data_IF_124765818888
#
_entry.id   IF_124765818888
#
_cell.length_a   1.000
_cell.length_b   1.000
_cell.length_c   1.000
_cell.angle_alpha   90.00
_cell.angle_beta   90.00
_cell.angle_gamma   90.00
#
_symmetry.space_group_name_H-M   'P 1'
#
loop_
_entity.id
_entity.type
_entity.pdbx_description
1 polymer ?
#
# COMPACT_ATOMS: atom_id res chain seq x y z
N UNK A 1 7.20 -4.27 10.75
CA UNK A 1 8.07 -3.49 10.10
C UNK A 1 7.71 -1.67 10.04
N UNK A 2 7.96 -1.43 10.66
CA UNK A 2 7.55 0.19 10.46
C UNK A 2 8.31 1.34 9.69
N UNK A 3 7.75 1.80 9.06
CA UNK A 3 8.79 2.72 8.13
C UNK A 3 8.04 4.67 8.21
N UNK A 4 8.65 5.49 9.10
CA UNK A 4 8.42 6.61 8.66
C UNK A 4 8.10 7.04 7.65
N UNK A 5 7.64 7.77 6.69
CA UNK A 5 7.69 8.45 5.36
C UNK A 5 8.41 9.27 5.59
N UNK A 6 9.37 9.53 4.91
CA UNK A 6 10.58 10.69 4.55
C UNK A 6 10.80 11.59 3.08
N UNK A 7 11.17 12.60 3.14
CA UNK A 7 11.34 13.57 2.32
C UNK A 7 12.38 12.33 0.84
N UNK A 8 11.60 11.81 -0.22
CA UNK A 8 12.75 11.39 -1.23
C UNK A 8 11.83 9.62 -1.25
N UNK A 9 11.07 9.47 -0.29
CA UNK A 9 10.56 7.89 -0.88
C UNK A 9 9.83 7.74 -1.29
N UNK A 10 9.92 7.13 -2.65
CA UNK A 10 8.84 6.38 -3.59
C UNK A 10 8.77 5.06 -3.68
N UNK A 11 7.34 5.06 -4.08
CA UNK A 11 7.19 3.46 -4.07
C UNK A 11 6.98 3.60 -5.48
N UNK A 12 8.14 2.35 -6.21
CA UNK A 12 8.24 2.39 -7.76
C UNK A 12 6.81 2.14 -8.48
N UNK A 13 6.43 2.52 -9.19
CA UNK A 13 5.48 1.14 -9.84
C UNK A 13 5.53 1.20 -11.37
N UNK A 14 7.20 1.72 -11.71
CA UNK A 14 7.15 1.72 -13.35
C UNK A 14 7.98 -0.17 -13.43
N UNK A 15 7.27 -0.49 -14.41
CA UNK A 15 7.86 -1.95 -14.04
C UNK A 15 8.98 -2.36 -14.93
N UNK A 16 9.34 -1.56 -16.03
CA UNK A 16 10.77 -1.49 -16.36
C UNK A 16 11.76 -1.02 -15.25
N UNK A 17 11.22 -0.48 -14.26
CA UNK A 17 12.47 -0.31 -13.31
C UNK A 17 13.15 -1.68 -12.48
N UNK A 18 13.78 -1.92 -12.07
CA UNK A 18 14.30 -3.17 -11.32
C UNK A 18 14.30 -2.72 -9.83
N UNK A 19 13.54 -1.99 -9.74
CA UNK A 19 13.05 -1.65 -7.76
C UNK A 19 11.47 -1.58 -7.94
N UNK A 20 10.74 -2.40 -9.02
CA UNK A 20 9.37 -2.28 -9.20
C UNK A 20 8.75 -2.88 -7.75
N UNK A 21 7.89 -2.43 -7.53
CA UNK A 21 6.73 -2.54 -6.19
C UNK A 21 8.08 -2.47 -5.19
N UNK A 22 8.31 -1.61 -5.24
CA UNK A 22 9.50 -1.49 -4.04
C UNK A 22 9.27 0.01 -3.55
N UNK A 23 9.67 -0.04 -2.05
CA UNK A 23 9.87 1.28 -1.02
C UNK A 23 11.60 1.73 -1.37
N UNK A 24 11.85 2.63 -1.76
CA UNK A 24 13.15 2.89 -2.00
C UNK A 24 13.25 4.47 -1.93
N UNK A 25 14.21 5.61 -1.60
CA UNK A 25 14.92 6.82 -1.41
C UNK A 25 15.60 6.90 -2.19
N UNK A 26 15.31 8.41 -3.30
CA UNK A 26 15.94 8.91 -3.90
C UNK A 26 16.79 9.80 -3.37
N UNK A 27 17.35 9.78 -2.47
CA UNK A 27 18.92 10.27 -1.95
C UNK A 27 19.59 9.36 -1.62
N UNK A 28 19.56 7.72 -1.96
CA UNK A 28 20.53 6.92 -1.33
C UNK A 28 19.92 5.83 -2.49
N UNK A 29 19.50 5.96 -3.44
CA UNK A 29 19.19 4.95 -4.10
C UNK A 29 18.87 5.83 -5.85
N UNK A 30 20.05 5.78 -6.45
CA UNK A 30 20.35 6.11 -7.95
C UNK A 30 18.58 6.04 -8.88
N UNK A 31 17.90 7.23 -9.12
CA UNK A 31 16.78 6.88 -9.68
C UNK A 31 16.83 6.46 -11.07
N UNK A 32 16.23 4.74 -11.35
CA UNK A 32 15.89 4.20 -12.65
C UNK A 32 14.49 4.01 -13.12
N UNK A 33 13.56 4.59 -12.69
CA UNK A 33 12.39 4.54 -12.57
C UNK A 33 11.91 6.12 -13.52
N UNK A 34 10.65 5.61 -14.01
CA UNK A 34 10.25 6.61 -14.73
C UNK A 34 8.78 7.25 -13.79
N UNK A 35 8.06 5.97 -13.27
CA UNK A 35 7.11 6.16 -12.33
C UNK A 35 7.24 5.39 -11.33
N UNK A 36 6.40 6.44 -9.89
CA UNK A 36 6.61 6.20 -8.75
C UNK A 36 5.53 7.05 -7.79
N UNK A 37 5.32 6.79 -6.79
CA UNK A 37 4.41 7.37 -5.89
C UNK A 37 5.26 8.34 -5.21
N UNK A 38 5.45 9.14 -5.27
CA UNK A 38 6.12 10.22 -3.88
C UNK A 38 5.08 10.42 -3.05
N UNK A 39 5.52 9.41 -1.85
CA UNK A 39 4.58 9.11 -0.61
C UNK A 39 4.23 10.31 0.29
N UNK A 40 5.51 11.62 0.43
CA UNK A 40 5.02 12.48 1.46
C UNK A 40 4.33 13.44 0.71
N UNK A 41 4.59 13.65 -0.69
CA UNK A 41 3.77 14.37 -1.54
C UNK A 41 1.98 13.88 -1.14
N UNK A 42 1.82 12.36 -0.92
CA UNK A 42 0.26 12.16 -1.21
C UNK A 42 -0.38 12.13 0.29
N UNK A 43 0.06 13.08 0.50
CA UNK A 43 -0.79 13.38 2.01
C UNK A 43 -2.49 14.02 1.72
N UNK A 44 -3.32 13.63 2.64
CA UNK A 44 -3.40 12.71 3.99
C UNK A 44 -3.09 10.85 3.82
N UNK A 45 -3.16 10.81 2.64
CA UNK A 45 -3.81 8.75 1.90
C UNK A 45 -2.51 8.34 2.75
N UNK A 46 -1.28 8.78 2.96
CA UNK A 46 -0.31 8.23 3.29
C UNK A 46 -0.32 8.20 4.80
N UNK A 47 -1.13 9.46 5.87
CA UNK A 47 -0.34 9.53 6.90
C UNK A 47 -0.71 8.32 7.63
N UNK A 48 -1.02 7.09 7.94
CA UNK A 48 -1.15 5.98 8.13
C UNK A 48 -1.46 4.89 7.02
N UNK A 49 -0.36 3.92 6.73
CA UNK A 49 -0.32 3.03 5.74
C UNK A 49 0.00 2.19 5.85
N UNK A 50 -0.77 0.42 5.39
CA UNK A 50 0.22 -0.69 5.03
C UNK A 50 0.04 -0.95 3.86
N UNK A 51 1.79 -1.39 3.65
CA UNK A 51 1.85 -1.90 2.64
C UNK A 51 1.13 -3.71 2.80
N UNK A 52 0.47 -4.19 1.75
CA UNK A 52 0.02 -5.57 1.15
C UNK A 52 0.91 -6.22 0.70
N UNK A 53 1.59 -7.52 1.43
CA UNK A 53 1.81 -8.33 0.37
C UNK A 53 1.78 -8.79 -1.21
N UNK A 54 1.00 -7.96 -1.99
CA UNK A 54 0.27 -8.24 -3.20
C UNK A 54 1.41 -7.89 -3.65
N UNK A 55 1.42 -8.93 -5.08
CA UNK A 55 2.31 -8.93 -5.93
C UNK A 55 3.83 -8.75 -5.26
N UNK A 56 4.26 -9.57 -3.99
CA UNK A 56 5.59 -10.01 -3.41
C UNK A 56 6.74 -10.06 -4.41
N UNK A 57 6.66 -11.40 -5.45
CA UNK A 57 7.91 -11.67 -6.18
C UNK A 57 8.00 -10.10 -7.57
N UNK A 58 7.20 -9.09 -7.53
CA UNK A 58 7.66 -8.18 -7.66
C UNK A 58 7.65 -8.52 -9.30
N UNK A 59 6.62 -9.10 -9.85
CA UNK A 59 6.09 -9.33 -11.06
C UNK A 59 6.05 -8.50 -12.41
N UNK A 60 6.58 -7.77 -13.21
CA UNK A 60 6.19 -6.89 -14.10
C UNK A 60 4.79 -6.99 -14.61
N UNK A 61 3.67 -6.16 -14.67
CA UNK A 61 2.80 -6.42 -14.93
C UNK A 61 1.09 -6.60 -14.10
N UNK A 62 1.89 -7.51 -12.77
CA UNK A 62 1.25 -7.75 -12.02
C UNK A 62 0.18 -6.72 -11.01
N UNK A 63 1.00 -5.68 -10.94
CA UNK A 63 0.24 -4.52 -9.66
C UNK A 63 1.57 -4.31 -8.90
N UNK A 64 1.32 -3.07 -8.39
CA UNK A 64 1.87 -2.97 -7.67
C UNK A 64 1.48 -1.57 -6.87
N UNK A 65 1.96 -0.83 -5.66
CA UNK A 65 1.78 -0.11 -4.41
C UNK A 65 -0.05 -0.13 -4.36
N UNK A 66 0.16 -1.42 -3.67
CA UNK A 66 -1.42 -1.95 -2.94
C UNK A 66 -1.54 -1.70 -2.56
N UNK A 67 -2.10 -0.70 -1.44
CA UNK A 67 -2.21 -0.66 0.80
C UNK A 67 -3.21 -0.14 1.17
N UNK A 68 -3.71 -0.24 2.02
CA UNK A 68 -4.64 -0.03 2.70
C UNK A 68 -3.69 1.61 3.03
N UNK A 69 -4.93 2.97 2.93
CA UNK A 69 -4.25 4.02 3.50
C UNK A 69 -5.75 4.70 4.01
N UNK A 70 -5.31 6.02 4.47
CA UNK A 70 -6.17 6.85 4.31
C UNK A 70 -7.42 7.06 3.04
N UNK A 71 -8.78 7.76 3.45
CA UNK A 71 -9.53 8.17 2.58
C UNK A 71 -8.90 9.90 2.07
N UNK A 72 -8.78 10.51 1.00
CA UNK A 72 -8.99 11.80 0.52
C UNK A 72 -9.35 12.77 1.60
N UNK A 73 -8.60 13.87 1.56
CA UNK A 73 -9.18 15.06 2.46
C UNK A 73 -10.75 15.24 1.63
N UNK A 74 -10.83 15.56 0.86
CA UNK A 74 -12.00 15.74 0.07
C UNK A 74 -13.51 14.67 0.10
N UNK A 75 -13.15 14.21 1.07
CA UNK A 75 -14.03 12.73 0.97
C UNK A 75 -14.27 11.92 0.15
N UNK A 76 -13.47 12.04 -0.88
CA UNK A 76 -13.40 10.83 -1.93
C UNK A 76 -13.10 9.37 -1.58
N UNK A 77 -13.64 8.91 -1.60
CA UNK A 77 -13.48 7.39 -1.13
C UNK A 77 -12.99 6.46 -2.03
N UNK A 78 -13.02 6.83 -3.27
CA UNK A 78 -12.64 5.95 -3.99
C UNK A 78 -10.77 5.85 -4.02
N UNK A 79 -10.40 4.87 -4.78
CA UNK A 79 -8.89 5.22 -5.15
C UNK A 79 -8.84 4.10 -6.96
N UNK A 80 -7.90 4.25 -7.08
CA UNK A 80 -6.98 3.17 -8.57
C UNK A 80 -6.35 1.82 -7.99
N UNK A 81 -7.41 1.27 -6.82
CA UNK A 81 -7.05 -0.51 -6.53
C UNK A 81 -6.67 -0.42 -4.83
N UNK A 82 -6.25 0.82 -4.28
CA UNK A 82 -5.90 0.33 -2.59
C UNK A 82 -7.26 0.32 -1.86
N UNK A 83 -7.22 -0.28 -1.05
CA UNK A 83 -8.23 0.00 0.04
C UNK A 83 -8.24 0.92 1.28
N UNK A 84 -9.44 1.83 0.80
CA UNK A 84 -8.95 3.50 2.09
C UNK A 84 -10.35 3.42 2.98
N UNK A 85 -9.72 3.52 4.24
CA UNK A 85 -10.53 3.78 5.67
C UNK A 85 -10.39 4.96 5.88
N UNK A 86 -11.43 6.04 6.52
CA UNK A 86 -11.09 6.93 7.72
C UNK A 86 -10.07 6.98 8.24
N UNK A 87 -8.82 8.18 8.62
CA UNK A 87 -7.93 8.02 9.53
C UNK A 87 -7.98 7.48 10.79
N UNK A 88 -9.05 7.68 11.49
CA UNK A 88 -9.36 7.80 12.61
C UNK A 88 -9.03 5.93 12.55
N UNK A 89 -9.90 5.26 11.65
CA UNK A 89 -10.00 3.44 11.44
C UNK A 89 -8.73 2.85 10.58
N UNK A 90 -7.91 3.90 10.50
CA UNK A 90 -6.31 3.67 10.01
C UNK A 90 -5.46 3.38 11.35
N UNK A 91 -5.52 4.21 11.97
CA UNK A 91 -4.91 4.48 13.38
C UNK A 91 -5.68 3.76 14.24
N UNK A 92 -6.75 3.03 14.58
CA UNK A 92 -6.91 2.01 15.18
C UNK A 92 -6.52 0.58 14.87
N UNK A 93 -6.73 0.32 13.64
CA UNK A 93 -6.19 -0.88 12.90
C UNK A 93 -4.67 -0.88 12.95
N UNK A 94 -3.89 0.03 12.94
CA UNK A 94 -2.69 0.18 13.04
C UNK A 94 -1.94 -0.82 14.70
N UNK A 95 -3.30 -0.24 15.52
CA UNK A 95 -2.33 -1.15 16.56
C UNK A 95 -3.32 -2.41 16.71
N UNK A 96 -3.91 -2.68 16.23
CA UNK A 96 -4.28 -4.42 16.10
C UNK A 96 -3.80 -5.77 14.75
N UNK A 97 -2.92 -5.10 13.83
CA UNK A 97 -2.18 -5.82 13.26
C UNK A 97 -1.15 -6.18 13.25
N UNK A 98 -0.04 -6.81 12.85
CA UNK A 98 1.19 -7.42 12.88
C UNK A 98 2.04 -8.07 11.21
N UNK A 99 2.54 -8.99 11.34
CA UNK A 99 3.28 -9.29 10.21
C UNK A 99 2.08 -10.84 9.35
N UNK A 100 1.63 -11.41 10.75
CA UNK A 100 0.54 -12.48 10.36
C UNK A 100 -0.65 -12.18 10.24
N UNK A 101 -0.99 -11.10 10.35
CA UNK A 101 -2.60 -10.48 10.26
C UNK A 101 -2.43 -10.72 8.09
N UNK A 102 -3.96 -11.38 7.51
CA UNK A 102 -4.58 -11.19 6.89
C UNK A 102 -5.41 -10.80 6.11
N UNK A 103 -5.33 -10.32 5.14
CA UNK A 103 -6.66 -9.33 4.42
C UNK A 103 -6.81 -9.85 3.44
N UNK A 104 -8.33 -10.48 3.58
CA UNK A 104 -9.40 -11.18 2.71
C UNK A 104 -10.39 -10.28 2.04
N UNK A 105 -10.07 -10.30 0.58
CA UNK A 105 -10.84 -9.18 -0.17
C UNK A 105 -11.99 -9.85 -1.00
N UNK A 106 -13.35 -10.03 -0.51
CA UNK A 106 -14.29 -10.25 -1.47
C UNK A 106 -15.54 -9.77 -2.01
N UNK A 107 -15.96 -10.24 -3.03
CA UNK A 107 -16.74 -9.52 -3.70
C UNK A 107 -18.08 -8.92 -3.05
N UNK A 108 -18.32 -10.08 -2.01
CA UNK A 108 -19.66 -9.73 -1.48
C UNK A 108 -19.49 -11.10 0.13
N UNK A 109 -20.54 -10.96 1.12
CA UNK A 109 -20.19 -11.43 2.38
C UNK A 109 -20.61 -12.57 1.96
N UNK A 110 -21.31 -13.19 0.77
CA UNK A 110 -21.67 -14.65 0.60
C UNK A 110 -20.46 -15.33 -0.28
N UNK A 111 -19.74 -14.72 -0.81
CA UNK A 111 -18.45 -14.90 -1.26
C UNK A 111 -17.07 -15.41 -0.07
N UNK A 112 -17.49 -14.36 1.05
CA UNK A 112 -16.57 -14.65 2.15
C UNK A 112 -16.50 -15.87 3.19
N UNK A 113 -15.39 -16.82 2.65
CA UNK A 113 -15.11 -17.99 3.18
C UNK A 113 -13.93 -17.91 4.07
N UNK A 114 -13.97 -16.99 5.72
CA UNK A 114 -12.80 -17.15 5.78
C UNK A 114 -11.74 -18.47 6.59
N UNK A 115 -12.84 -19.38 6.73
CA UNK A 115 -12.77 -20.79 6.86
C UNK A 115 -11.30 -21.15 5.67
N UNK A 116 -11.24 -20.74 4.65
CA UNK A 116 -10.18 -21.25 3.41
C UNK A 116 -8.82 -20.11 3.82
N UNK A 117 -9.05 -19.19 4.40
CA UNK A 117 -7.73 -18.22 4.71
C UNK A 117 -7.19 -18.36 6.19
N UNK A 118 -8.05 -19.29 7.06
CA UNK A 118 -7.35 -19.33 8.54
C UNK A 118 -6.85 -21.03 8.97
N UNK A 119 -6.12 -21.36 7.83
CA UNK A 119 -5.29 -22.57 7.61
C UNK A 119 -3.89 -22.38 8.21
#
# INVERSE_FOLDING_TARGET
PYHKIAEGDFWVDDPASPHYNQLVNDKTTAKDWNSGEDLIKATPYYNYALNLDYNKERTPGEGSAIFLHCFKASGYQGSSGCICLPESRMKELLGLVDTNTRIVIAKDAEHLNLSEYMK
#
